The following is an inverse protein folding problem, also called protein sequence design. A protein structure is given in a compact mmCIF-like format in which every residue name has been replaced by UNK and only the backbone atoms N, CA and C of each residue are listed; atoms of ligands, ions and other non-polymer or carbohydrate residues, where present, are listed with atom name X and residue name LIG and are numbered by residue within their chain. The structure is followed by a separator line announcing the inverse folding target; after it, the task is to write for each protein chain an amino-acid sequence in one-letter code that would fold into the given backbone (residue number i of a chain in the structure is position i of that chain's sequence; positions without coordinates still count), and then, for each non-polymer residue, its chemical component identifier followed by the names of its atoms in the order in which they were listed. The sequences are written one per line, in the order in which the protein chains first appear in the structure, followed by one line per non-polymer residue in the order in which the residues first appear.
data_IF_968968417075
#
_entry.id   IF_968968417075
#
_cell.length_a   1.000
_cell.length_b   1.000
_cell.length_c   1.000
_cell.angle_alpha   90.00
_cell.angle_beta   90.00
_cell.angle_gamma   90.00
#
_symmetry.space_group_name_H-M   'P 1'
#
loop_
_entity.id
_entity.type
_entity.pdbx_description
1 polymer ?
#
# COMPACT_ATOMS: atom_id res chain seq x y z
N UNK A 1 -28.22 -3.67 9.63
CA UNK A 1 -28.86 -2.61 9.36
C UNK A 1 -27.68 -2.49 8.13
N UNK A 2 -28.00 -2.31 6.58
CA UNK A 2 -27.22 -2.02 5.67
C UNK A 2 -26.43 -0.77 5.70
N UNK A 3 -25.34 -0.71 6.08
CA UNK A 3 -24.06 0.61 5.67
C UNK A 3 -24.03 0.91 4.64
N UNK A 4 -24.97 1.64 3.63
CA UNK A 4 -24.87 2.33 2.63
C UNK A 4 -23.39 1.94 1.28
N UNK A 5 -23.69 1.68 0.06
CA UNK A 5 -23.31 1.92 -1.24
C UNK A 5 -22.40 3.29 -1.52
N UNK A 6 -23.17 4.55 -0.43
CA UNK A 6 -22.66 6.02 -0.91
C UNK A 6 -21.10 5.76 -0.72
N UNK A 7 -20.35 5.14 -0.24
CA UNK A 7 -18.87 5.51 -0.03
C UNK A 7 -18.09 5.26 -1.21
N UNK A 8 -18.49 3.84 -1.84
CA UNK A 8 -17.82 3.63 -3.16
C UNK A 8 -17.88 4.81 -4.14
N UNK A 9 -19.11 5.48 -4.51
CA UNK A 9 -18.81 6.63 -5.65
C UNK A 9 -17.70 7.99 -5.44
N UNK A 10 -17.84 7.92 -4.29
CA UNK A 10 -16.89 9.30 -3.74
C UNK A 10 -15.45 8.98 -4.02
N UNK A 11 -15.06 7.80 -3.73
CA UNK A 11 -13.75 6.86 -3.85
C UNK A 11 -13.75 7.14 -5.77
N UNK A 12 -14.65 6.05 -6.34
CA UNK A 12 -14.13 6.40 -8.14
C UNK A 12 -13.72 7.75 -8.29
N UNK A 13 -14.39 8.82 -7.69
CA UNK A 13 -14.34 10.32 -8.08
C UNK A 13 -13.03 10.94 -8.05
N UNK A 14 -12.41 10.39 -6.90
CA UNK A 14 -10.77 10.81 -6.98
C UNK A 14 -10.32 9.76 -7.40
N UNK A 15 -10.62 8.67 -8.04
CA UNK A 15 -9.20 7.37 -8.41
C UNK A 15 -8.93 8.14 -9.96
N UNK A 16 -10.32 8.32 -10.81
CA UNK A 16 -10.38 8.76 -12.41
C UNK A 16 -9.41 10.16 -12.31
N UNK A 17 -9.57 10.91 -11.37
CA UNK A 17 -8.70 12.52 -11.72
C UNK A 17 -7.20 11.94 -11.38
N UNK A 18 -6.81 11.13 -10.84
CA UNK A 18 -5.25 10.35 -10.14
C UNK A 18 -4.66 9.64 -11.54
N UNK A 19 -5.83 8.68 -11.42
CA UNK A 19 -5.40 7.84 -12.75
C UNK A 19 -4.87 8.68 -13.93
N UNK A 20 -6.07 9.26 -14.41
CA UNK A 20 -5.90 10.66 -15.08
C UNK A 20 -4.33 11.30 -15.81
N UNK A 21 -4.36 11.80 -14.14
CA UNK A 21 -2.68 12.63 -13.96
C UNK A 21 -1.60 11.71 -14.35
N UNK A 22 -1.82 10.23 -13.62
CA UNK A 22 -0.29 9.09 -13.24
C UNK A 22 -0.18 8.33 -14.52
N UNK A 23 -1.10 8.75 -15.48
CA UNK A 23 -1.15 8.10 -17.11
C UNK A 23 0.02 8.97 -17.88
N UNK A 24 0.55 9.85 -17.29
CA UNK A 24 2.04 10.55 -18.00
C UNK A 24 3.21 9.84 -17.48
N UNK A 25 3.52 9.25 -18.15
CA UNK A 25 5.90 8.97 -17.73
C UNK A 25 6.32 9.80 -17.03
N UNK A 26 6.64 9.22 -16.14
CA UNK A 26 7.71 10.45 -15.20
C UNK A 26 8.50 11.20 -15.89
N UNK A 27 8.97 12.35 -15.56
CA UNK A 27 9.49 13.43 -16.52
C UNK A 27 11.44 13.37 -15.62
N UNK A 28 12.04 13.75 -16.57
CA UNK A 28 13.53 13.65 -16.09
C UNK A 28 13.94 14.77 -14.63
N UNK A 29 14.06 14.11 -13.61
CA UNK A 29 14.12 14.82 -12.47
C UNK A 29 13.53 14.52 -11.12
N UNK A 30 11.87 13.69 -11.97
CA UNK A 30 11.19 13.60 -11.16
C UNK A 30 11.18 12.38 -10.09
N UNK A 31 10.80 11.80 -9.00
CA UNK A 31 10.84 10.56 -8.20
C UNK A 31 9.39 10.28 -7.81
N UNK A 32 8.75 9.52 -7.67
CA UNK A 32 7.48 9.36 -7.14
C UNK A 32 8.23 8.21 -5.69
N UNK A 33 7.54 8.35 -4.72
CA UNK A 33 7.88 7.62 -3.26
C UNK A 33 6.79 7.00 -2.62
N UNK A 34 7.00 6.12 -3.15
CA UNK A 34 6.08 5.14 -2.03
C UNK A 34 6.48 4.86 -0.46
N UNK A 35 5.51 4.69 0.78
CA UNK A 35 5.91 4.12 1.91
C UNK A 35 4.87 3.22 1.96
N UNK A 36 5.75 2.15 2.66
CA UNK A 36 4.64 0.92 2.93
C UNK A 36 4.60 0.94 4.57
N UNK A 37 3.61 0.73 5.06
CA UNK A 37 3.69 0.39 6.85
C UNK A 37 2.63 -0.48 6.94
N UNK A 38 3.12 -0.97 8.22
CA UNK A 38 2.22 -2.01 8.87
C UNK A 38 2.79 -2.81 10.27
N UNK A 39 2.48 -3.84 10.20
CA UNK A 39 2.83 -4.37 11.60
C UNK A 39 3.75 -6.11 10.87
N UNK A 40 5.11 -6.11 11.69
CA UNK A 40 5.86 -7.00 11.47
C UNK A 40 5.13 -8.41 11.12
N UNK A 41 5.30 -8.97 10.17
CA UNK A 41 4.55 -10.31 9.32
C UNK A 41 3.84 -9.93 8.52
N UNK A 42 3.31 -8.54 8.29
CA UNK A 42 1.98 -8.47 7.32
C UNK A 42 3.08 -8.21 5.75
N UNK A 43 4.14 -8.93 5.51
CA UNK A 43 4.71 -8.71 3.87
C UNK A 43 5.27 -7.71 3.52
N UNK A 44 5.63 -6.67 4.39
CA UNK A 44 6.11 -5.51 3.73
C UNK A 44 7.28 -5.57 3.11
N UNK A 45 8.01 -6.47 2.89
CA UNK A 45 9.59 -6.86 2.05
C UNK A 45 9.07 -7.16 0.86
N UNK A 46 7.81 -8.24 0.73
CA UNK A 46 7.17 -8.59 -0.64
C UNK A 46 6.71 -7.60 -1.19
N UNK A 47 5.94 -7.16 -0.40
CA UNK A 47 5.15 -5.70 -1.15
C UNK A 47 5.95 -4.95 -2.02
N UNK A 48 6.96 -4.55 -1.31
CA UNK A 48 8.11 -3.50 -1.83
C UNK A 48 9.39 -3.99 -2.61
N UNK A 49 9.83 -5.19 -2.78
CA UNK A 49 10.04 -6.13 -3.84
C UNK A 49 9.08 -6.15 -4.84
N UNK A 50 7.83 -6.62 -4.78
CA UNK A 50 6.88 -6.41 -6.04
C UNK A 50 7.08 -5.09 -6.52
N UNK A 51 6.93 -4.26 -5.84
CA UNK A 51 6.42 -2.89 -6.51
C UNK A 51 7.88 -2.45 -7.09
N UNK A 52 8.81 -2.25 -6.21
CA UNK A 52 10.54 -2.55 -7.02
C UNK A 52 11.08 -3.15 -8.44
N UNK A 53 10.53 -4.52 -8.27
CA UNK A 53 10.53 -5.33 -9.53
C UNK A 53 9.79 -4.75 -10.35
N UNK A 54 8.47 -4.45 -10.32
CA UNK A 54 7.46 -3.73 -11.66
C UNK A 54 8.24 -2.27 -11.81
N UNK A 55 8.56 -1.57 -10.84
CA UNK A 55 9.34 -0.09 -12.02
C UNK A 55 10.07 -0.90 -12.64
N UNK A 56 11.23 -1.78 -12.44
CA UNK A 56 12.61 -1.79 -13.02
C UNK A 56 12.17 -2.47 -14.31
N UNK A 57 11.25 -3.45 -14.10
CA UNK A 57 10.39 -4.07 -15.50
C UNK A 57 9.83 -3.07 -16.39
N UNK A 58 9.25 -1.94 -16.00
CA UNK A 58 8.91 -0.94 -16.69
C UNK A 58 10.14 0.42 -16.69
N UNK A 59 11.43 -0.01 -17.19
CA UNK A 59 12.28 0.88 -16.88
C UNK A 59 13.15 1.79 -16.44
N UNK A 60 12.09 2.19 -15.14
CA UNK A 60 12.72 3.24 -14.58
C UNK A 60 14.20 2.47 -13.16
N UNK A 61 15.07 3.27 -12.84
CA UNK A 61 15.58 3.14 -11.74
C UNK A 61 14.70 3.67 -10.31
N UNK A 62 15.18 3.03 -9.24
CA UNK A 62 14.86 2.35 -8.43
C UNK A 62 15.83 2.20 -6.65
N UNK A 63 15.37 3.00 -5.95
CA UNK A 63 15.71 2.64 -4.91
C UNK A 63 14.98 2.11 -3.80
N UNK A 64 15.22 0.94 -2.81
CA UNK A 64 14.71 0.84 -1.53
C UNK A 64 15.35 1.44 -0.49
N UNK A 65 14.60 1.93 0.56
CA UNK A 65 14.99 2.07 1.86
C UNK A 65 14.47 1.02 3.10
N UNK A 66 15.68 0.81 4.05
CA UNK A 66 15.15 0.08 4.93
C UNK A 66 13.94 -0.53 5.53
N UNK A 67 13.26 -1.71 5.18
CA UNK A 67 12.43 -2.75 5.67
C UNK A 67 12.65 -3.25 7.31
N UNK A 68 13.14 -2.57 7.76
CA UNK A 68 14.03 -2.87 9.67
C UNK A 68 13.72 -2.23 10.76
N UNK A 69 12.35 -2.27 11.11
CA UNK A 69 12.19 -2.20 12.32
C UNK A 69 12.46 -3.12 13.25
N UNK A 70 13.79 -3.02 14.40
CA UNK A 70 14.17 -4.38 15.30
C UNK A 70 13.10 -4.61 16.04
N UNK A 71 11.73 -4.80 15.81
CA UNK A 71 10.36 -5.14 16.43
C UNK A 71 10.33 -6.82 15.43
N UNK A 72 10.91 -7.56 16.13
CA UNK A 72 9.96 -8.93 15.98
C UNK A 72 8.70 -9.23 16.11
N UNK A 73 8.14 -9.73 15.32
CA UNK A 73 6.63 -9.76 15.12
C UNK A 73 5.46 -9.14 16.30
N UNK A 74 5.01 -8.59 15.49
CA UNK A 74 3.73 -7.66 16.48
C UNK A 74 4.33 -6.18 16.71
N UNK A 75 5.69 -5.56 16.39
CA UNK A 75 5.69 -3.68 16.39
C UNK A 75 5.75 -3.33 14.74
N UNK A 76 5.85 -1.85 15.03
CA UNK A 76 5.70 -0.86 13.62
C UNK A 76 6.60 -1.14 13.05
N UNK A 77 6.51 -1.46 11.53
CA UNK A 77 7.30 -1.51 10.14
C UNK A 77 7.16 -0.74 8.93
N UNK A 78 8.10 -0.45 8.62
CA UNK A 78 8.13 1.01 7.37
C UNK A 78 8.91 0.23 6.35
N UNK A 79 8.31 0.65 5.16
CA UNK A 79 9.54 0.33 4.48
C UNK A 79 9.04 1.32 3.07
N UNK A 80 10.47 1.34 2.59
CA UNK A 80 10.11 2.69 1.35
C UNK A 80 10.68 2.35 -0.47
N UNK A 81 9.76 2.95 -0.96
CA UNK A 81 10.36 2.38 -2.57
C UNK A 81 10.31 3.96 -3.67
N UNK A 82 11.31 4.21 -3.68
CA UNK A 82 11.83 5.38 -4.71
C UNK A 82 11.84 5.25 -6.27
N UNK A 83 11.13 5.30 -7.26
CA UNK A 83 11.22 5.67 -8.82
C UNK A 83 11.10 6.16 -9.13
N UNK A 84 12.02 6.90 -10.41
CA UNK A 84 12.50 7.24 -11.32
C UNK A 84 13.16 7.15 -12.38
N UNK A 85 13.22 7.53 -13.44
CA UNK A 85 14.02 7.85 -14.64
C UNK A 85 15.93 7.97 -13.72
N UNK A 86 15.64 8.48 -12.83
CA UNK A 86 17.28 8.08 -12.08
C UNK A 86 16.86 8.47 -10.97
N UNK A 87 17.59 7.68 -9.95
CA UNK A 87 17.44 8.36 -8.50
C UNK A 87 18.59 7.82 -7.68
N UNK A 88 19.02 9.49 -6.92
CA UNK A 88 20.25 9.54 -6.39
C UNK A 88 20.08 8.92 -4.57
N UNK A 89 18.88 8.96 -4.28
CA UNK A 89 18.80 8.25 -2.36
C UNK A 89 17.83 7.67 -2.55
N UNK A 90 18.14 6.68 -1.48
CA UNK A 90 17.04 5.35 -1.43
C UNK A 90 15.78 6.59 0.07
N UNK A 91 16.80 7.71 0.31
CA UNK A 91 15.64 7.88 1.88
C UNK A 91 14.70 9.10 1.19
N UNK A 92 13.23 9.05 1.79
CA UNK A 92 12.37 9.82 1.97
C UNK A 92 12.12 10.89 2.38
N UNK A 93 11.86 11.68 2.41
CA UNK A 93 11.39 12.47 3.19
C UNK A 93 9.69 12.79 3.43
N UNK A 94 9.33 12.89 2.45
CA UNK A 94 7.82 12.50 2.29
C UNK A 94 7.37 11.82 1.20
N UNK A 95 6.09 11.00 1.36
CA UNK A 95 5.67 9.83 0.64
C UNK A 95 4.62 10.98 -0.18
N UNK A 96 4.70 9.96 -2.00
CA UNK A 96 3.26 10.33 -2.85
C UNK A 96 2.13 9.76 -2.18
N UNK A 97 2.45 8.10 -2.34
CA UNK A 97 1.80 7.14 -1.58
C UNK A 97 1.94 6.81 -0.29
N UNK A 98 1.44 6.48 0.59
CA UNK A 98 1.44 5.74 1.54
C UNK A 98 0.44 4.36 1.79
N UNK A 99 1.07 3.01 1.43
CA UNK A 99 0.09 1.83 1.49
C UNK A 99 0.28 1.40 3.02
N UNK A 100 -0.96 1.23 3.98
CA UNK A 100 -0.74 1.29 5.19
C UNK A 100 -1.88 -0.44 5.16
N UNK A 101 -0.89 -1.64 5.74
CA UNK A 101 -1.54 -2.74 6.25
C UNK A 101 -2.12 -2.67 7.34
N UNK A 102 -2.45 -1.73 8.27
CA UNK A 102 -2.96 -1.51 9.26
C UNK A 102 -3.13 0.03 9.55
N UNK A 103 -4.58 0.32 10.39
CA UNK A 103 -4.78 1.36 10.46
C UNK A 103 -4.46 2.59 11.61
N UNK A 104 -3.68 1.81 12.53
CA UNK A 104 -3.11 2.29 12.99
C UNK A 104 -1.51 2.81 13.32
N UNK A 105 -1.10 2.28 12.00
CA UNK A 105 0.05 2.57 10.94
C UNK A 105 -0.35 3.66 9.94
N UNK A 106 -1.37 3.46 9.63
CA UNK A 106 -1.77 4.86 8.98
C UNK A 106 -1.52 6.12 9.57
N UNK A 107 -2.38 5.82 10.46
CA UNK A 107 -2.38 7.14 11.54
C UNK A 107 -1.20 7.72 12.24
N UNK A 108 -0.11 6.61 12.49
CA UNK A 108 1.40 6.58 12.79
C UNK A 108 2.08 7.69 11.77
N UNK A 109 1.89 7.27 10.58
CA UNK A 109 3.04 7.68 9.31
C UNK A 109 2.07 8.89 8.69
N UNK A 110 1.04 8.88 8.84
CA UNK A 110 0.00 10.10 8.11
C UNK A 110 1.15 11.40 7.84
N UNK A 111 1.50 11.84 8.64
CA UNK A 111 2.69 12.87 8.46
C UNK A 111 3.48 13.30 7.56
N UNK A 112 3.89 11.41 7.28
CA UNK A 112 5.14 11.25 5.49
C UNK A 112 3.87 11.38 4.82
N UNK A 113 3.37 11.87 4.59
CA UNK A 113 2.21 12.33 2.90
C UNK A 113 2.71 13.25 3.01
N UNK A 114 2.90 13.44 1.56
CA UNK A 114 2.95 15.23 0.52
C UNK A 114 1.62 15.79 0.68
N UNK A 115 1.24 16.73 0.53
CA UNK A 115 0.56 17.72 0.04
C UNK A 115 -0.19 17.23 -0.75
N UNK A 116 -1.58 17.01 -0.98
CA UNK A 116 -2.18 16.53 -2.07
C UNK A 116 -1.55 14.66 -2.49
N UNK A 117 -0.69 13.99 -1.62
CA UNK A 117 -0.77 12.22 -1.87
C UNK A 117 -2.14 11.96 -1.49
N UNK A 118 -1.75 10.44 -1.73
CA UNK A 118 -2.22 9.34 -1.40
C UNK A 118 -2.34 7.53 -0.55
N UNK A 119 -3.65 7.71 0.43
CA UNK A 119 -3.13 6.32 1.06
C UNK A 119 -4.04 5.57 0.54
N UNK A 120 -3.53 4.55 0.58
CA UNK A 120 -4.47 2.79 0.41
C UNK A 120 -4.63 2.26 2.30
N UNK A 121 -5.37 2.40 2.62
CA UNK A 121 -5.42 1.77 4.33
C UNK A 121 -6.26 0.39 4.42
N UNK A 122 -5.38 -0.89 4.72
CA UNK A 122 -6.20 -1.74 5.05
C UNK A 122 -7.01 -1.59 6.05
N UNK A 123 -8.08 -1.71 5.69
CA UNK A 123 -9.55 -2.06 7.26
C UNK A 123 -8.78 -2.95 8.20
N UNK A 124 -7.72 -3.41 9.05
CA UNK A 124 -7.16 -4.13 9.54
C UNK A 124 -6.80 -3.79 11.16
N UNK A 125 -7.40 -4.08 11.37
CA UNK A 125 -6.66 -4.03 13.11
C UNK A 125 -6.11 -4.83 13.80
N UNK A 126 -4.63 -4.75 14.55
CA UNK A 126 -4.07 -5.30 15.08
C UNK A 126 -4.08 -4.74 16.70
N UNK A 127 -4.51 -5.57 17.40
CA UNK A 127 -4.46 -4.71 18.91
C UNK A 127 -3.41 -4.97 19.20
N UNK A 128 -2.26 -3.72 19.73
CA UNK A 128 -1.34 -4.23 20.29
C UNK A 128 -1.17 -4.59 21.87
N UNK A 129 -0.39 -5.17 22.41
CA UNK A 129 -0.62 -5.59 23.79
C UNK A 129 -1.04 -4.54 24.71
N UNK A 130 -0.38 -3.59 24.66
CA UNK A 130 -1.02 -2.79 25.54
C UNK A 130 -2.53 -2.02 25.67
N UNK A 131 -3.11 -2.39 24.12
CA UNK A 131 -4.26 -2.18 24.49
C UNK A 131 -5.44 -3.38 24.87
N UNK A 132 -4.81 -4.57 24.44
CA UNK A 132 -5.28 -6.04 25.43
C UNK A 132 -5.04 -5.87 27.15
N UNK A 133 -4.00 -4.90 27.46
CA UNK A 133 -3.36 -4.61 28.97
C UNK A 133 -4.80 -3.76 29.38
N UNK A 134 -5.58 -2.80 28.62
CA UNK A 134 -6.53 -2.01 29.10
C UNK A 134 -5.92 -1.01 29.22
N UNK A 135 -4.66 -0.38 29.09
CA UNK A 135 -4.02 0.75 29.48
C UNK A 135 -4.08 2.04 28.34
N UNK A 136 -4.34 1.47 26.67
CA UNK A 136 -4.49 2.30 25.42
C UNK A 136 -5.97 1.54 25.19
N UNK A 137 -6.90 2.67 24.22
CA UNK A 137 -7.67 1.91 23.37
C UNK A 137 -7.05 2.07 22.38
N UNK A 138 -7.81 1.36 20.99
CA UNK A 138 -7.58 1.44 19.52
C UNK A 138 -8.41 2.68 18.93
N UNK A 139 -8.17 3.20 18.14
CA UNK A 139 -8.72 4.76 17.86
C UNK A 139 -10.02 4.06 17.06
N UNK A 140 -10.85 4.11 17.66
CA UNK A 140 -12.23 3.72 16.73
C UNK A 140 -12.80 4.74 15.62
N UNK A 141 -12.32 5.71 15.13
CA UNK A 141 -12.12 7.03 14.64
C UNK A 141 -10.95 7.17 13.71
N UNK A 142 -10.05 6.22 13.29
CA UNK A 142 -9.18 6.31 12.40
C UNK A 142 -9.42 7.12 10.93
N UNK A 143 -10.75 6.78 10.11
CA UNK A 143 -11.19 8.20 9.44
C UNK A 143 -11.29 9.40 9.67
N UNK A 144 -11.77 9.66 10.85
CA UNK A 144 -12.35 11.12 11.53
C UNK A 144 -10.24 11.51 11.44
N UNK A 145 -9.32 10.79 11.86
CA UNK A 145 -8.15 11.36 12.51
C UNK A 145 -7.34 11.37 10.95
N UNK A 146 -7.71 10.69 9.75
CA UNK A 146 -6.72 10.64 8.54
C UNK A 146 -7.60 11.97 8.10
N UNK A 147 -8.88 12.62 8.02
CA UNK A 147 -9.16 13.55 7.32
C UNK A 147 -8.76 15.13 7.79
N UNK A 148 -8.34 14.94 9.06
CA UNK A 148 -6.62 15.80 9.41
C UNK A 148 -5.94 16.33 8.41
N UNK A 149 -5.13 14.90 7.86
CA UNK A 149 -3.83 14.71 7.00
C UNK A 149 -4.36 14.89 5.39
N UNK A 150 -5.44 14.33 5.07
CA UNK A 150 -5.93 14.21 3.90
C UNK A 150 -7.26 13.74 3.51
N UNK A 151 -7.93 14.12 2.49
CA UNK A 151 -9.33 13.38 1.84
C UNK A 151 -8.94 12.05 1.21
N UNK A 152 -7.72 12.12 0.44
CA UNK A 152 -7.23 11.32 -0.44
C UNK A 152 -6.28 9.83 0.22
N UNK A 153 -7.82 9.52 0.56
CA UNK A 153 -7.83 8.01 1.39
C UNK A 153 -8.68 7.00 0.54
N UNK A 154 -8.18 5.35 0.80
CA UNK A 154 -9.30 4.71 0.56
C UNK A 154 -8.90 3.46 1.66
N UNK A 155 -9.59 3.47 2.51
CA UNK A 155 -9.89 1.92 3.10
C UNK A 155 -10.54 0.22 2.08
N UNK A 156 -9.55 -0.35 2.42
CA UNK A 156 -9.54 -1.82 1.52
C UNK A 156 -9.81 -2.72 2.88
N UNK A 157 -10.65 -3.71 2.71
CA UNK A 157 -10.64 -5.12 3.56
C UNK A 157 -10.08 -5.99 2.87
N UNK A 158 -8.62 -5.99 2.76
CA UNK A 158 -7.62 -6.90 2.04
C UNK A 158 -7.67 -7.76 2.64
N UNK A 159 -7.70 -7.94 4.43
CA UNK A 159 -7.33 -9.31 4.76
C UNK A 159 -9.05 -10.38 5.00
N UNK A 160 -9.98 -9.29 4.80
CA UNK A 160 -11.25 -10.22 4.23
C UNK A 160 -10.95 -10.52 2.68
N UNK A 161 -11.01 -10.07 1.89
CA UNK A 161 -10.75 -10.42 0.49
C UNK A 161 -9.48 -11.50 0.34
N UNK A 162 -8.19 -11.56 1.66
CA UNK A 162 -7.29 -12.72 1.07
C UNK A 162 -7.86 -13.77 2.23
N UNK A 163 -8.52 -14.06 2.68
CA UNK A 163 -9.72 -14.89 3.63
C UNK A 163 -10.23 -15.69 2.72
N UNK A 164 -10.90 -14.79 1.70
CA UNK A 164 -12.67 -15.28 0.73
C UNK A 164 -11.31 -16.12 -0.40
N UNK A 165 -10.33 -15.56 -0.58
CA UNK A 165 -8.90 -16.41 -1.46
C UNK A 165 -8.40 -17.62 -0.70
N UNK A 166 -8.68 -17.84 0.71
CA UNK A 166 -8.49 -18.91 1.36
C UNK A 166 -6.94 -19.04 1.67
N UNK A 167 -6.34 -17.63 1.49
CA UNK A 167 -5.29 -17.34 2.63
C UNK A 167 -4.81 -15.95 3.01
N UNK A 168 -5.18 -15.58 4.07
CA UNK A 168 -4.87 -14.06 4.70
C UNK A 168 -3.36 -13.78 4.61
N UNK A 169 -2.54 -14.38 4.02
CA UNK A 169 -1.26 -13.92 4.08
C UNK A 169 -0.61 -13.24 2.74
N UNK A 170 -1.73 -13.13 2.07
CA UNK A 170 -1.96 -12.64 0.23
C UNK A 170 -2.64 -10.86 0.37
N UNK A 171 -2.50 -10.64 1.61
CA UNK A 171 -3.45 -9.49 1.76
C UNK A 171 -2.86 -8.03 1.56
N UNK A 172 -1.20 -8.47 1.69
CA UNK A 172 -0.21 -7.33 1.33
C UNK A 172 -0.22 -7.51 -0.31
N UNK A 173 -0.34 -8.22 -0.98
CA UNK A 173 -0.50 -8.58 -2.57
C UNK A 173 -1.42 -7.74 -3.33
N UNK A 174 -2.69 -7.61 -2.09
CA UNK A 174 -3.62 -6.99 -2.62
C UNK A 174 -3.77 -5.92 -2.71
N UNK A 175 -3.40 -4.89 -1.52
CA UNK A 175 -3.13 -3.90 -1.53
C UNK A 175 -2.18 -3.46 -2.36
N UNK A 176 -1.00 -4.06 -2.67
CA UNK A 176 -0.28 -3.38 -3.89
C UNK A 176 -0.97 -3.58 -5.20
N UNK A 177 -2.13 -4.65 -5.25
CA UNK A 177 -2.97 -4.53 -6.55
C UNK A 177 -3.28 -3.30 -6.48
N UNK A 178 -3.93 -2.92 -5.39
CA UNK A 178 -4.66 -1.75 -5.48
C UNK A 178 -4.15 -0.92 -6.16
N UNK A 179 -2.42 -0.03 -5.37
CA UNK A 179 -1.62 0.72 -5.76
C UNK A 179 -1.67 0.79 -7.26
N UNK A 180 -1.29 -0.94 -7.96
CA UNK A 180 -1.16 -0.62 -9.34
C UNK A 180 -1.64 0.11 -10.32
N UNK A 181 -3.02 0.61 -10.35
CA UNK A 181 -3.73 1.36 -10.80
C UNK A 181 -3.40 2.68 -10.79
N UNK A 182 -2.33 3.36 -9.78
CA UNK A 182 -2.28 4.67 -9.92
C UNK A 182 -0.58 5.36 -9.67
N UNK A 183 -0.01 3.56 -10.54
CA UNK A 183 1.34 3.77 -10.90
C UNK A 183 0.88 3.96 -12.45
N UNK A 184 2.56 4.78 -12.91
CA UNK A 184 2.44 4.81 -14.50
C UNK A 184 3.37 3.66 -15.15
N UNK A 185 2.97 2.65 -14.86
CA UNK A 185 3.44 1.26 -15.53
C UNK A 185 2.17 0.17 -15.93
N UNK A 186 2.37 -0.44 -16.74
CA UNK A 186 1.28 -1.63 -16.85
C UNK A 186 1.87 -2.75 -16.12
N UNK A 187 0.26 -3.31 -16.34
CA UNK A 187 -0.36 -4.40 -15.34
C UNK A 187 0.34 -6.02 -15.40
N UNK A 188 1.45 -5.91 -16.96
CA UNK A 188 1.95 -6.94 -17.25
C UNK A 188 3.48 -6.81 -16.33
N UNK A 189 4.27 -5.65 -16.28
CA UNK A 189 5.60 -5.14 -15.09
C UNK A 189 5.17 -5.87 -13.89
N UNK A 190 3.60 -5.84 -13.43
CA UNK A 190 3.54 -6.23 -11.78
C UNK A 190 3.45 -7.94 -12.13
N UNK A 191 2.61 -8.44 -12.75
CA UNK A 191 2.61 -9.75 -13.06
C UNK A 191 3.84 -10.72 -13.27
N UNK A 192 5.20 -9.90 -13.92
CA UNK A 192 6.48 -10.33 -13.94
C UNK A 192 7.05 -10.33 -13.22
N UNK A 193 6.97 -8.94 -12.26
CA UNK A 193 7.43 -9.10 -10.81
C UNK A 193 6.63 -10.14 -9.88
N UNK A 194 5.53 -10.31 -10.01
CA UNK A 194 4.73 -11.09 -8.71
C UNK A 194 5.80 -12.70 -8.97
N UNK A 195 6.23 -13.04 -10.48
CA UNK A 195 5.85 -14.20 -10.52
C UNK A 195 7.49 -14.40 -10.11
N UNK A 196 8.52 -13.59 -10.24
CA UNK A 196 9.85 -13.11 -9.72
C UNK A 196 9.88 -13.54 -8.20
N UNK A 197 9.09 -12.78 -7.37
CA UNK A 197 9.09 -11.93 -6.38
C UNK A 197 8.54 -13.60 -5.30
N UNK A 198 7.84 -14.11 -5.77
CA UNK A 198 6.86 -14.80 -5.30
C UNK A 198 6.97 -16.30 -5.45
N UNK A 199 7.62 -17.47 -4.61
CA UNK A 199 7.64 -18.58 -4.37
C UNK A 199 6.44 -19.65 -5.15
N UNK A 200 7.15 -20.63 -6.13
CA UNK A 200 5.94 -21.37 -7.26
C UNK A 200 4.67 -21.61 -6.45
N UNK A 201 5.11 -22.44 -5.14
CA UNK A 201 3.46 -22.82 -4.71
C UNK A 201 2.91 -21.86 -4.24
N UNK A 202 3.06 -20.58 -3.80
CA UNK A 202 2.10 -19.58 -3.53
C UNK A 202 1.65 -18.50 -4.71
N UNK A 203 2.43 -18.71 -5.84
CA UNK A 203 2.16 -17.95 -7.23
C UNK A 203 0.92 -17.91 -7.33
N UNK A 204 0.12 -19.18 -7.72
CA UNK A 204 -1.34 -18.99 -8.62
C UNK A 204 -2.09 -17.84 -7.41
N UNK A 205 -2.43 -18.02 -6.30
CA UNK A 205 -2.52 -17.09 -5.42
C UNK A 205 -2.34 -15.79 -5.04
N UNK A 206 -1.20 -15.23 -5.67
CA UNK A 206 -1.12 -14.17 -5.40
C UNK A 206 -1.21 -13.52 -6.59
N UNK A 207 -1.06 -14.04 -7.40
CA UNK A 207 -1.38 -13.22 -8.81
C UNK A 207 -3.00 -12.78 -8.70
N UNK A 208 -3.98 -13.89 -8.02
CA UNK A 208 -5.14 -14.14 -7.93
C UNK A 208 -5.75 -12.71 -6.66
N UNK A 209 -5.01 -12.58 -6.07
CA UNK A 209 -5.05 -11.60 -4.79
C UNK A 209 -4.38 -10.24 -5.73
N UNK A 210 -3.73 -9.99 -6.11
CA UNK A 210 -2.83 -9.20 -6.95
C UNK A 210 -3.95 -8.40 -7.84
N UNK A 211 -4.94 -9.58 -8.84
CA UNK A 211 -5.99 -9.08 -9.67
C UNK A 211 -7.32 -8.86 -9.10
N UNK A 212 -7.57 -9.13 -7.45
CA UNK A 212 -8.13 -8.89 -6.71
C UNK A 212 -8.34 -7.29 -6.04
N UNK A 213 -6.84 -7.06 -5.50
CA UNK A 213 -6.81 -5.47 -5.68
C UNK A 213 -6.90 -5.09 -6.76
N UNK A 214 -6.71 -4.86 -8.37
CA UNK A 214 -7.17 -4.30 -9.23
C UNK A 214 -8.53 -4.02 -9.48
N UNK A 215 -9.16 -4.89 -9.42
CA UNK A 215 -10.32 -4.61 -8.91
C UNK A 215 -11.28 -4.14 -7.96
N UNK A 216 -10.78 -3.40 -7.05
CA UNK A 216 -11.05 -2.54 -5.79
C UNK A 216 -11.29 -0.88 -6.23
N UNK A 217 -10.67 -0.50 -7.39
CA UNK A 217 -11.04 0.79 -8.23
C UNK A 217 -11.68 0.90 -9.53
N UNK A 218 -12.07 -0.40 -10.01
CA UNK A 218 -13.00 -0.33 -11.01
C UNK A 218 -14.18 -0.36 -10.64
#
# INVERSE_FOLDING_TARGET
MIKNDNNNNNYKINYQSIAGSSSSSLKNGETLSVLFTGVGGQGIILATTVLANAAINAGYDVKVSEVHGMAQRGGSVEGSVRIGKKVFSPTINSADFIVALEKLEALRYARKLKEGGFMLVSDYSIYPSTVFSGDVSYPENAEEMLFKFTENFFFINAVEKAKNLGNTRVSNTIMVGALSLMMPFGQDCWLDAIKDSVPGKALQINIEAFKSGRDFLK
#
